data_IF_088307859521
#
_entry.id   IF_088307859521
#
_cell.length_a   1.000
_cell.length_b   1.000
_cell.length_c   1.000
_cell.angle_alpha   90.00
_cell.angle_beta   90.00
_cell.angle_gamma   90.00
#
_symmetry.space_group_name_H-M   'P 1'
#
loop_
_entity.id
_entity.type
_entity.pdbx_description
1 polymer ?
#
# COMPACT_ATOMS: atom_id res chain seq x y z
N UNK A 1 3.31 11.47 7.31
CA UNK A 1 4.18 11.12 7.72
C UNK A 1 4.04 10.04 9.06
N UNK A 2 5.18 9.31 9.24
CA UNK A 2 4.78 8.52 10.46
C UNK A 2 4.29 9.44 11.70
N UNK A 3 3.35 8.56 12.91
CA UNK A 3 2.30 9.72 13.61
C UNK A 3 3.49 10.07 14.71
N UNK A 4 4.76 9.74 14.87
CA UNK A 4 5.25 9.82 16.06
C UNK A 4 7.12 9.85 15.57
N UNK A 5 7.51 10.82 14.75
CA UNK A 5 8.75 10.40 13.77
C UNK A 5 9.76 10.68 15.01
N UNK A 6 10.70 9.71 15.34
CA UNK A 6 12.07 9.99 15.90
C UNK A 6 12.91 10.83 15.28
N UNK A 7 13.65 11.61 15.79
CA UNK A 7 14.86 12.02 15.27
C UNK A 7 15.97 10.78 15.12
N UNK A 8 16.42 10.52 14.03
CA UNK A 8 17.72 10.17 13.62
C UNK A 8 17.18 8.58 12.84
N UNK A 9 15.96 8.65 13.10
CA UNK A 9 15.49 7.29 12.62
C UNK A 9 14.91 7.50 11.15
N UNK A 10 14.66 6.23 10.63
CA UNK A 10 14.27 6.35 9.25
C UNK A 10 13.13 5.32 8.65
N UNK A 11 12.34 5.92 7.75
CA UNK A 11 11.43 5.11 7.65
C UNK A 11 10.89 5.44 5.99
N UNK A 12 10.33 3.77 6.07
CA UNK A 12 9.63 3.38 4.18
C UNK A 12 8.26 3.08 4.65
N UNK A 13 7.66 3.01 3.50
CA UNK A 13 6.15 2.57 2.87
C UNK A 13 6.29 2.34 1.51
N UNK A 14 5.96 1.59 1.44
CA UNK A 14 5.53 0.32 0.47
C UNK A 14 4.23 -0.11 0.44
N UNK A 15 3.34 -0.10 -1.03
CA UNK A 15 2.18 -0.31 -1.13
C UNK A 15 2.16 -1.77 -1.42
N UNK A 16 1.43 -2.38 -0.89
CA UNK A 16 0.70 -3.98 -0.74
C UNK A 16 -0.47 -3.89 -0.57
N UNK A 17 -1.19 -4.53 -1.77
CA UNK A 17 -2.35 -4.69 -1.99
C UNK A 17 -3.47 -6.33 -0.51
N UNK A 18 -2.62 -6.43 0.06
CA UNK A 18 -2.82 -7.51 0.96
C UNK A 18 -2.75 -7.34 2.13
N UNK A 19 -1.91 -5.83 2.47
CA UNK A 19 -1.20 -5.21 3.69
C UNK A 19 -1.53 -4.35 3.80
N UNK A 20 -2.10 -3.53 5.39
CA UNK A 20 -2.00 -2.16 5.20
C UNK A 20 -1.18 -1.46 5.13
N UNK A 21 -1.44 -0.18 4.51
CA UNK A 21 -0.11 1.10 4.04
C UNK A 21 0.32 1.34 5.44
N UNK A 22 1.34 1.34 5.76
CA UNK A 22 1.93 1.78 6.91
C UNK A 22 3.25 1.75 7.34
N UNK A 23 4.01 2.78 7.79
CA UNK A 23 5.05 3.31 7.58
C UNK A 23 6.17 2.35 8.67
N UNK A 24 7.06 1.74 7.88
CA UNK A 24 8.19 0.63 8.50
C UNK A 24 9.46 1.29 9.09
N UNK A 25 10.01 1.46 10.12
CA UNK A 25 11.18 1.92 10.47
C UNK A 25 12.18 0.75 9.61
N UNK A 26 13.62 1.71 8.80
CA UNK A 26 14.59 0.93 8.20
C UNK A 26 15.53 1.51 8.53
N UNK A 27 16.84 0.42 8.24
CA UNK A 27 17.69 0.97 8.34
C UNK A 27 18.54 2.60 7.46
N UNK A 28 18.29 3.62 8.23
CA UNK A 28 19.18 4.90 7.39
C UNK A 28 20.26 4.26 6.30
N UNK A 29 21.18 3.63 6.60
CA UNK A 29 21.76 2.98 6.03
C UNK A 29 21.40 2.53 4.34
N UNK A 30 20.53 1.80 4.69
CA UNK A 30 19.81 1.09 3.43
C UNK A 30 19.44 2.47 1.96
N UNK A 31 18.62 3.20 2.65
CA UNK A 31 18.21 4.94 1.93
C UNK A 31 19.20 5.50 1.25
N UNK A 32 20.16 5.44 2.23
CA UNK A 32 21.71 6.63 1.77
C UNK A 32 22.44 5.82 0.86
N UNK A 33 22.46 4.40 0.52
CA UNK A 33 23.04 3.93 -0.36
C UNK A 33 22.79 3.57 -1.44
N UNK A 34 20.98 3.77 -1.26
CA UNK A 34 20.05 3.73 -2.80
C UNK A 34 20.35 5.57 -3.25
N UNK A 35 20.77 6.69 -2.18
CA UNK A 35 21.20 7.79 -2.71
C UNK A 35 22.72 7.97 -3.49
N UNK A 36 23.09 7.13 -3.03
CA UNK A 36 25.09 7.35 -3.76
C UNK A 36 24.68 6.31 -4.76
N UNK A 37 24.36 5.70 -5.33
CA UNK A 37 23.89 4.92 -6.43
C UNK A 37 22.92 5.60 -7.54
N UNK A 38 22.96 6.73 -7.67
CA UNK A 38 22.13 7.33 -8.04
C UNK A 38 22.94 8.12 -9.58
N UNK A 39 24.19 7.16 -9.92
CA UNK A 39 24.46 7.57 -11.20
C UNK A 39 24.15 6.57 -12.16
N UNK A 40 23.60 5.63 -11.70
CA UNK A 40 23.11 4.28 -12.34
C UNK A 40 21.82 3.85 -11.73
N UNK A 41 21.13 4.65 -10.83
CA UNK A 41 19.41 4.73 -10.29
C UNK A 41 18.97 3.76 -11.71
N UNK A 42 18.96 2.44 -11.87
CA UNK A 42 17.94 2.12 -12.82
C UNK A 42 16.32 2.61 -12.75
N UNK A 43 16.47 3.53 -13.32
CA UNK A 43 14.96 4.61 -13.46
C UNK A 43 14.17 3.24 -13.58
N UNK A 44 12.86 2.60 -12.87
CA UNK A 44 12.02 1.57 -13.64
C UNK A 44 11.59 1.79 -14.85
N UNK A 45 12.10 1.24 -15.71
CA UNK A 45 11.72 1.19 -17.34
C UNK A 45 10.49 1.73 -17.58
N UNK A 46 9.86 2.81 -18.30
CA UNK A 46 8.95 3.21 -18.57
C UNK A 46 7.80 2.22 -19.19
N UNK A 47 8.21 1.22 -19.39
CA UNK A 47 7.13 -0.55 -18.61
C UNK A 47 7.11 -0.71 -17.56
N UNK A 48 7.86 -0.87 -16.76
CA UNK A 48 7.71 -1.35 -15.34
C UNK A 48 7.18 -0.29 -14.91
N UNK A 49 6.97 1.51 -14.91
CA UNK A 49 6.20 2.08 -14.29
C UNK A 49 4.97 2.17 -15.14
N UNK A 50 4.33 1.94 -16.42
CA UNK A 50 3.57 1.44 -16.59
C UNK A 50 2.50 0.56 -16.66
N UNK A 51 3.50 -0.73 -16.46
CA UNK A 51 2.80 -2.21 -15.67
C UNK A 51 2.02 -1.29 -14.12
N UNK A 52 2.95 -0.97 -13.43
CA UNK A 52 2.60 -0.52 -12.07
C UNK A 52 1.06 0.51 -11.64
N UNK A 53 1.78 1.56 -12.73
CA UNK A 53 0.16 2.03 -12.74
C UNK A 53 -0.98 1.16 -13.13
N UNK A 54 -1.29 0.16 -14.41
CA UNK A 54 -2.32 -0.61 -14.73
C UNK A 54 -2.54 -1.38 -13.51
N UNK A 55 -1.92 -1.97 -12.76
CA UNK A 55 -2.09 -2.74 -11.68
C UNK A 55 -2.81 -1.57 -10.58
N UNK A 56 -2.31 -1.18 -10.18
CA UNK A 56 -2.99 0.21 -9.15
C UNK A 56 -4.46 0.72 -9.86
N UNK A 57 -4.57 0.97 -11.37
CA UNK A 57 -5.79 1.42 -12.04
C UNK A 57 -6.64 0.44 -11.73
N UNK A 58 -6.60 -0.56 -12.47
CA UNK A 58 -7.11 -2.32 -11.34
C UNK A 58 -7.67 -2.45 -10.29
N UNK A 59 -6.76 -2.34 -9.55
CA UNK A 59 -7.46 -2.23 -8.26
C UNK A 59 -7.89 -0.95 -8.02
N UNK A 60 -7.89 0.47 -8.42
CA UNK A 60 -8.70 1.23 -7.95
C UNK A 60 -10.26 1.11 -8.56
N UNK A 61 -10.11 0.49 -9.67
CA UNK A 61 -11.53 0.01 -10.43
C UNK A 61 -12.43 -0.99 -9.43
N UNK A 62 -11.28 -1.87 -9.14
CA UNK A 62 -11.93 -3.01 -8.08
C UNK A 62 -12.73 -2.55 -6.53
N UNK A 63 -12.06 -1.42 -6.10
CA UNK A 63 -12.36 -1.02 -5.43
C UNK A 63 -13.66 -0.18 -5.20
N UNK A 64 -13.31 0.80 -6.32
CA UNK A 64 -14.96 1.57 -6.59
C UNK A 64 -15.94 0.70 -7.13
N UNK A 65 -16.12 -0.39 -7.59
CA UNK A 65 -17.05 -1.73 -8.06
C UNK A 65 -17.58 -2.23 -6.78
N UNK A 66 -16.09 -2.45 -5.94
CA UNK A 66 -17.07 -2.33 -4.42
C UNK A 66 -17.75 -1.50 -3.38
N UNK A 67 -18.12 -0.09 -4.10
CA UNK A 67 -18.81 0.58 -3.45
C UNK A 67 -17.54 1.83 -2.70
N UNK A 68 -16.54 1.33 -3.01
CA UNK A 68 -15.56 2.06 -2.36
C UNK A 68 -15.73 3.66 -3.32
N UNK A 69 -15.99 5.01 -2.17
CA UNK A 69 -15.54 6.53 -2.79
C UNK A 69 -14.32 6.78 -3.17
N UNK A 70 -13.64 6.35 -4.05
CA UNK A 70 -12.65 6.89 -4.57
C UNK A 70 -12.54 7.24 -6.19
N UNK A 71 -11.21 8.00 -6.65
CA UNK A 71 -11.19 8.28 -8.22
C UNK A 71 -10.18 7.29 -8.31
N UNK A 72 -10.43 6.55 -10.09
CA UNK A 72 -9.38 5.73 -10.73
C UNK A 72 -8.58 6.50 -11.43
N UNK A 73 -7.00 7.29 -10.69
CA UNK A 73 -6.20 8.02 -11.01
C UNK A 73 -5.08 7.26 -11.66
N UNK A 74 -4.75 5.70 -11.15
CA UNK A 74 -3.54 5.15 -11.52
C UNK A 74 -2.67 5.46 -10.81
N UNK A 75 -2.84 6.38 -9.47
CA UNK A 75 -1.82 7.34 -8.99
C UNK A 75 -2.55 6.67 -7.33
N UNK A 76 -1.33 6.43 -6.53
CA UNK A 76 -1.35 6.15 -5.31
C UNK A 76 -1.98 7.46 -4.37
N UNK A 77 -3.19 7.71 -4.04
CA UNK A 77 -3.87 8.86 -3.48
C UNK A 77 -4.30 8.36 -1.89
N UNK A 78 -4.12 9.38 -1.08
CA UNK A 78 -4.96 9.21 -0.01
C UNK A 78 -5.96 8.74 -0.30
N UNK A 79 -6.82 9.23 -0.81
CA UNK A 79 -8.85 8.01 -0.70
C UNK A 79 -8.06 6.83 -1.02
N UNK A 80 -7.67 6.42 -1.67
CA UNK A 80 -7.10 4.81 -1.99
C UNK A 80 -6.64 4.12 -1.02
N UNK A 81 -5.48 4.75 -0.23
CA UNK A 81 -5.21 4.72 0.91
C UNK A 81 -6.02 3.90 1.79
N UNK A 82 -6.93 4.86 2.29
CA UNK A 82 -8.03 5.13 2.69
C UNK A 82 -9.06 3.72 2.53
N UNK A 83 -9.39 3.53 1.35
CA UNK A 83 -10.47 2.81 0.83
C UNK A 83 -9.79 1.54 0.98
N UNK A 84 -8.44 1.08 0.87
CA UNK A 84 -7.60 0.16 1.17
C UNK A 84 -7.79 -0.40 2.19
N UNK A 85 -7.48 0.47 3.60
CA UNK A 85 -7.33 -0.07 4.27
C UNK A 85 -8.54 -0.82 5.04
N UNK A 86 -9.82 0.79 4.91
CA UNK A 86 -11.28 -0.12 4.93
C UNK A 86 -11.81 -1.25 4.45
N UNK A 87 -11.35 -1.80 3.19
CA UNK A 87 -11.64 -3.52 2.62
C UNK A 87 -10.98 -4.24 3.27
N UNK A 88 -9.43 -3.99 3.64
CA UNK A 88 -8.60 -5.06 4.42
C UNK A 88 -9.33 -5.60 5.47
N UNK A 89 -10.19 -4.33 6.68
CA UNK A 89 -10.73 -4.79 7.61
C UNK A 89 -12.31 -5.31 7.42
N UNK A 90 -12.76 -5.10 6.17
CA UNK A 90 -14.13 -5.76 5.86
C UNK A 90 -13.37 -7.01 5.86
N UNK A 91 -12.63 -7.23 5.22
CA UNK A 91 -12.51 -8.98 4.62
C UNK A 91 -12.25 -9.76 5.97
N UNK A 92 -11.45 -9.10 7.22
CA UNK A 92 -10.90 -9.77 7.96
C UNK A 92 -12.23 -10.02 9.18
N UNK A 93 -12.92 -8.80 8.91
CA UNK A 93 -14.64 -8.97 10.08
C UNK A 93 -15.16 -10.15 9.43
N UNK A 94 -14.95 -10.38 7.91
CA UNK A 94 -16.04 -11.50 7.15
C UNK A 94 -15.15 -12.51 7.87
N UNK A 95 -14.31 -12.62 7.49
CA UNK A 95 -13.19 -14.27 8.09
C UNK A 95 -13.87 -14.55 9.58
N UNK A 96 -13.81 -13.60 10.66
CA UNK A 96 -13.49 -13.88 12.05
C UNK A 96 -15.46 -14.27 11.99
N UNK A 97 -16.39 -13.61 11.19
CA UNK A 97 -17.82 -13.90 10.97
C UNK A 97 -17.87 -15.45 10.67
N UNK A 98 -17.60 -15.91 9.91
CA UNK A 98 -17.45 -16.93 9.33
C UNK A 98 -17.02 -17.92 10.72
N UNK A 99 -15.89 -17.78 10.78
CA UNK A 99 -15.10 -18.72 11.98
C UNK A 99 -16.38 -18.96 13.10
N UNK A 100 -16.37 -17.65 13.67
CA UNK A 100 -17.17 -17.80 14.82
C UNK A 100 -18.36 -18.60 14.61
N UNK A 101 -19.65 -19.28 13.25
CA UNK A 101 -20.40 -19.52 12.76
C UNK A 101 -19.99 -21.04 12.19
N UNK A 102 -18.79 -21.18 12.15
CA UNK A 102 -18.13 -22.62 12.37
C UNK A 102 -17.94 -23.24 13.55
N UNK A 103 -17.35 -22.15 14.36
CA UNK A 103 -16.78 -22.91 15.66
C UNK A 103 -18.30 -23.02 16.85
N UNK A 104 -19.95 -22.80 16.39
CA UNK A 104 -21.46 -22.87 16.88
C UNK A 104 -21.67 -24.07 16.16
N UNK A 105 -20.79 -24.67 15.18
CA UNK A 105 -21.44 -26.14 14.85
C UNK A 105 -20.91 -27.21 14.91
#
# INVERSE_FOLDING_TARGET
>A
MPKNPKAGECYSRKFDYNKPYVWKKVNCDSIKRNKTKHKDSILPSKRELVKRQLKLTKYQEKLKGLGYKLEVTGMLTDQTIKAHHKYLKAVARKAKKLERKNSKK
#
